data_IF_755539487200
#
_entry.id   IF_755539487200
#
_cell.length_a   1.000
_cell.length_b   1.000
_cell.length_c   1.000
_cell.angle_alpha   90.00
_cell.angle_beta   90.00
_cell.angle_gamma   90.00
#
_symmetry.space_group_name_H-M   'P 1'
#
loop_
_entity.id
_entity.type
_entity.pdbx_description
1 polymer ?
#
# COMPACT_ATOMS: atom_id res chain seq x y z
N UNK A 1 9.69 5.84 -13.47
CA UNK A 1 10.00 6.63 -12.63
C UNK A 1 9.77 8.09 -12.37
N UNK A 2 10.20 9.13 -11.01
CA UNK A 2 9.64 10.09 -11.63
C UNK A 2 10.98 10.66 -11.39
N UNK A 3 11.08 11.64 -12.92
CA UNK A 3 12.21 12.26 -13.07
C UNK A 3 12.15 13.64 -13.55
N UNK A 4 13.18 14.60 -13.72
CA UNK A 4 13.41 15.68 -13.99
C UNK A 4 13.74 16.41 -15.23
N UNK A 5 13.14 17.22 -16.01
CA UNK A 5 13.48 17.25 -17.53
C UNK A 5 13.90 19.09 -17.20
N UNK A 6 15.36 19.04 -17.88
CA UNK A 6 15.57 20.73 -17.83
C UNK A 6 15.27 21.11 -19.52
N UNK A 7 15.05 22.29 -19.37
CA UNK A 7 14.55 23.07 -20.69
C UNK A 7 15.37 24.12 -20.89
N UNK A 8 15.85 24.14 -22.41
CA UNK A 8 16.73 24.85 -23.05
C UNK A 8 16.68 26.41 -22.10
N UNK A 9 15.24 26.90 -21.48
CA UNK A 9 15.36 28.37 -20.93
C UNK A 9 15.70 27.98 -19.63
N UNK A 10 16.50 27.26 -18.97
CA UNK A 10 16.67 27.11 -17.50
C UNK A 10 15.56 26.73 -16.68
N UNK A 11 14.44 26.27 -16.90
CA UNK A 11 13.29 25.93 -15.98
C UNK A 11 13.95 24.47 -16.06
N UNK A 12 13.28 24.05 -14.79
CA UNK A 12 12.89 22.63 -14.66
C UNK A 12 11.21 21.64 -14.63
N UNK A 13 11.28 20.80 -15.26
CA UNK A 13 9.97 20.06 -15.20
C UNK A 13 9.96 19.16 -14.69
N UNK A 14 8.84 18.55 -13.06
CA UNK A 14 9.07 17.53 -13.20
C UNK A 14 8.05 16.39 -13.38
N UNK A 15 8.31 15.31 -13.89
CA UNK A 15 7.40 14.68 -14.28
C UNK A 15 7.26 13.32 -13.20
N UNK A 16 6.04 12.87 -13.14
CA UNK A 16 5.29 12.49 -12.05
C UNK A 16 4.45 10.97 -12.63
N UNK A 17 4.58 10.00 -13.63
CA UNK A 17 4.23 9.07 -14.33
C UNK A 17 3.35 8.11 -13.87
N UNK A 18 3.10 8.10 -12.21
CA UNK A 18 2.93 7.30 -11.61
C UNK A 18 2.09 8.43 -10.35
N UNK A 19 1.27 9.31 -10.53
CA UNK A 19 0.49 10.36 -10.19
C UNK A 19 -0.91 9.84 -10.39
N UNK A 20 -1.57 10.01 -9.59
CA UNK A 20 -3.01 9.61 -9.33
C UNK A 20 -3.82 10.22 -9.17
N UNK A 21 -4.90 10.75 -9.93
CA UNK A 21 -5.75 11.99 -10.23
C UNK A 21 -6.62 12.28 -8.71
N UNK A 22 -6.65 11.21 -8.43
CA UNK A 22 -7.64 11.24 -6.94
C UNK A 22 -6.72 11.43 -5.54
N UNK A 23 -5.57 11.27 -5.41
CA UNK A 23 -4.26 11.40 -4.71
C UNK A 23 -3.29 12.13 -5.28
N UNK A 24 -4.21 13.38 -5.42
CA UNK A 24 -3.03 14.41 -5.42
C UNK A 24 -2.27 14.58 -4.44
N UNK A 25 -2.07 14.03 -3.37
CA UNK A 25 -0.81 14.28 -2.39
C UNK A 25 0.52 13.17 -2.69
N UNK A 26 0.20 12.35 -3.82
CA UNK A 26 1.58 11.35 -4.31
C UNK A 26 2.13 11.40 -5.50
N UNK A 27 3.14 11.63 -5.62
CA UNK A 27 4.28 11.27 -6.31
C UNK A 27 4.12 10.13 -7.27
N UNK A 28 4.05 9.62 -5.98
CA UNK A 28 4.26 7.60 -6.65
C UNK A 28 3.21 7.64 -6.12
N UNK A 29 1.70 6.54 -6.74
CA UNK A 29 0.35 6.46 -6.03
C UNK A 29 1.18 4.87 -6.15
N UNK A 30 1.60 4.30 -4.41
CA UNK A 30 1.52 2.90 -4.40
C UNK A 30 0.46 2.27 -4.24
N UNK A 31 -0.79 2.85 -3.70
CA UNK A 31 -2.58 2.40 -4.18
C UNK A 31 -2.51 1.67 -5.22
N UNK A 32 -2.46 2.57 -6.57
CA UNK A 32 -2.76 2.16 -8.01
C UNK A 32 -1.54 0.97 -8.09
N UNK A 33 -0.31 1.31 -7.60
CA UNK A 33 0.58 0.03 -7.86
C UNK A 33 0.11 -1.06 -7.25
N UNK A 34 -0.44 -1.45 -5.98
CA UNK A 34 -1.40 -2.62 -5.31
C UNK A 34 -2.65 -3.40 -6.50
N UNK A 35 -3.46 -2.45 -6.56
CA UNK A 35 -4.44 -2.37 -7.08
C UNK A 35 -4.27 -3.04 -8.50
N UNK A 36 -3.19 -1.85 -9.79
CA UNK A 36 -3.03 -2.60 -11.03
C UNK A 36 -2.13 -4.07 -11.15
N UNK A 37 -1.46 -4.45 -9.67
CA UNK A 37 -0.20 -5.54 -10.05
C UNK A 37 -1.17 -6.67 -9.44
N UNK A 38 -2.17 -6.73 -8.75
CA UNK A 38 -2.68 -7.50 -7.84
C UNK A 38 -4.53 -8.09 -8.81
N UNK A 39 -4.89 -9.31 -8.39
CA UNK A 39 -6.32 -9.66 -8.41
C UNK A 39 -6.98 -9.56 -7.37
N UNK A 40 -8.15 -10.01 -7.80
CA UNK A 40 -9.68 -10.16 -6.69
C UNK A 40 -9.40 -11.68 -5.69
N UNK A 41 -8.04 -12.11 -6.47
CA UNK A 41 -8.31 -13.53 -5.92
C UNK A 41 -6.81 -13.31 -4.95
N UNK A 42 -5.81 -12.79 -5.46
CA UNK A 42 -4.60 -12.72 -4.50
C UNK A 42 -4.46 -12.36 -3.09
N UNK A 43 -3.93 -13.00 -2.21
CA UNK A 43 -3.46 -12.41 -0.75
C UNK A 43 -2.75 -10.93 -1.00
N UNK A 44 -2.88 -10.13 -0.69
CA UNK A 44 -1.97 -8.84 -0.79
C UNK A 44 -1.52 -8.56 1.01
N UNK A 45 -0.31 -8.36 0.74
CA UNK A 45 1.07 -8.18 2.17
C UNK A 45 1.10 -6.96 1.74
N UNK A 46 1.49 -6.07 2.62
CA UNK A 46 2.03 -4.73 3.13
C UNK A 46 3.07 -4.86 3.89
N UNK A 47 4.33 -4.10 4.09
CA UNK A 47 5.62 -4.01 4.80
C UNK A 47 5.93 -2.50 4.91
N UNK A 48 5.93 -2.12 5.71
CA UNK A 48 6.24 -0.75 5.66
C UNK A 48 6.26 -0.17 7.02
N UNK A 49 7.05 1.11 7.17
CA UNK A 49 7.30 1.89 8.10
C UNK A 49 7.01 3.14 7.89
N UNK A 50 6.36 3.97 6.91
CA UNK A 50 6.64 5.10 6.58
C UNK A 50 4.99 5.90 6.83
N UNK A 51 4.77 7.30 6.88
CA UNK A 51 3.98 8.24 6.28
C UNK A 51 3.22 7.99 5.42
N UNK A 52 4.00 7.74 4.18
CA UNK A 52 3.35 7.78 2.81
C UNK A 52 2.64 6.41 2.91
N UNK A 53 2.54 5.53 3.73
CA UNK A 53 2.30 3.93 3.52
C UNK A 53 1.06 3.97 4.00
N UNK A 54 0.22 5.33 4.65
CA UNK A 54 -1.45 5.48 5.33
C UNK A 54 -2.13 4.72 4.17
N UNK A 55 -2.34 5.91 3.30
CA UNK A 55 -3.10 5.10 1.75
C UNK A 55 -3.07 3.80 1.34
N UNK A 56 -2.16 3.12 1.15
CA UNK A 56 -1.93 1.77 0.19
C UNK A 56 -2.44 0.92 1.35
N UNK A 57 -2.35 0.67 2.94
CA UNK A 57 -2.55 0.17 3.60
C UNK A 57 -4.12 -0.32 4.28
N UNK A 58 -5.30 0.87 3.76
CA UNK A 58 -6.24 0.77 3.29
C UNK A 58 -7.10 -0.67 2.47
N UNK A 59 -6.41 -0.85 1.52
CA UNK A 59 -6.33 -1.66 0.14
C UNK A 59 -6.00 -3.42 0.42
N UNK A 60 -5.01 -3.24 1.60
CA UNK A 60 -4.48 -4.86 1.53
C UNK A 60 -4.87 -5.65 2.78
N UNK A 61 -5.01 -7.22 2.42
CA UNK A 61 -5.27 -7.92 3.47
C UNK A 61 -4.60 -7.87 4.59
N UNK A 62 -3.35 -8.11 5.35
CA UNK A 62 -2.05 -8.28 5.72
C UNK A 62 -1.43 -7.07 5.85
N UNK A 63 -1.22 -6.41 6.92
CA UNK A 63 -0.11 -5.27 7.04
C UNK A 63 1.23 -5.27 8.44
N UNK A 64 2.31 -5.30 7.85
CA UNK A 64 3.71 -5.51 8.57
C UNK A 64 3.93 -4.12 9.08
N UNK A 65 3.57 -3.57 9.84
CA UNK A 65 3.90 -2.23 10.01
C UNK A 65 5.05 -1.87 11.67
N UNK A 66 5.78 -0.83 11.50
CA UNK A 66 6.91 -0.46 12.70
C UNK A 66 6.60 1.29 12.29
N UNK A 67 7.35 1.70 13.78
CA UNK A 67 7.85 3.25 13.80
C UNK A 67 6.03 4.25 13.63
N UNK A 68 6.26 4.93 12.27
CA UNK A 68 4.98 6.08 12.09
C UNK A 68 3.67 4.99 11.75
N UNK A 69 4.17 3.87 10.49
CA UNK A 69 2.93 3.46 10.09
C UNK A 69 2.25 2.43 11.41
N UNK A 70 3.27 1.44 12.23
CA UNK A 70 2.26 1.45 13.41
C UNK A 70 1.29 1.93 14.02
N UNK A 71 1.82 3.62 14.94
CA UNK A 71 1.50 4.56 15.06
C UNK A 71 -0.17 4.86 15.07
N UNK A 72 0.18 4.90 13.59
CA UNK A 72 -1.68 5.43 13.03
C UNK A 72 -1.92 4.22 12.70
N UNK A 73 -1.62 2.65 12.48
CA UNK A 73 -2.78 1.71 12.75
C UNK A 73 -3.32 1.53 14.27
N UNK A 74 -2.41 1.81 15.23
CA UNK A 74 -3.33 1.59 16.69
C UNK A 74 -4.08 3.25 16.48
N UNK A 75 -3.92 4.27 16.14
CA UNK A 75 -4.65 5.25 16.62
C UNK A 75 -6.18 5.29 15.09
N UNK A 76 -6.36 4.49 14.10
CA UNK A 76 -7.55 4.18 13.65
C UNK A 76 -8.31 2.61 13.52
N UNK A 77 -7.53 2.13 14.91
CA UNK A 77 -7.84 0.61 14.75
C UNK A 77 -7.51 0.09 13.82
N UNK A 78 -6.54 -0.35 12.68
CA UNK A 78 -6.20 -1.29 12.07
C UNK A 78 -5.28 -2.17 12.28
N UNK A 79 -6.01 -3.42 11.95
CA UNK A 79 -5.22 -4.86 12.30
C UNK A 79 -4.15 -4.51 11.65
N UNK A 80 -3.03 -5.21 12.43
CA UNK A 80 -1.34 -4.92 11.63
C UNK A 80 -0.77 -6.41 12.26
N UNK A 81 0.44 -6.00 11.79
CA UNK A 81 1.75 -7.24 12.69
C UNK A 81 2.78 -5.90 13.13
N UNK A 82 3.24 -6.21 13.96
CA UNK A 82 4.59 -5.39 14.23
C UNK A 82 5.63 -6.18 13.73
N UNK A 83 6.57 -5.41 13.27
CA UNK A 83 8.01 -6.17 13.10
C UNK A 83 9.17 -5.70 13.44
N UNK A 84 10.25 -5.90 13.67
CA UNK A 84 11.52 -5.13 13.51
C UNK A 84 12.64 -5.77 12.35
N UNK A 85 12.32 -6.50 12.30
CA UNK A 85 12.99 -7.44 10.94
C UNK A 85 12.41 -8.28 9.54
N UNK A 86 13.01 -8.61 8.50
CA UNK A 86 12.53 -9.56 7.72
C UNK A 86 12.16 -10.69 8.15
N UNK A 87 12.92 -11.26 8.59
CA UNK A 87 12.85 -12.98 9.77
C UNK A 87 11.31 -13.14 10.34
N UNK A 88 11.26 -11.70 11.28
CA UNK A 88 9.95 -11.83 11.66
C UNK A 88 9.06 -11.49 11.00
N UNK A 89 8.76 -11.04 9.99
CA UNK A 89 7.75 -11.20 8.70
C UNK A 89 8.02 -12.55 8.15
N UNK A 90 8.86 -12.96 7.67
CA UNK A 90 8.81 -14.24 7.46
C UNK A 90 8.02 -15.52 7.91
N UNK A 91 8.38 -15.52 9.44
CA UNK A 91 7.90 -16.10 10.11
C UNK A 91 6.63 -16.47 10.23
N UNK A 92 6.08 -15.14 10.11
CA UNK A 92 4.45 -14.86 10.64
C UNK A 92 4.09 -15.22 8.96
N UNK A 93 4.50 -14.76 8.13
CA UNK A 93 4.01 -15.50 6.72
C UNK A 93 4.20 -16.66 6.15
N UNK A 94 4.84 -17.45 6.94
CA UNK A 94 5.23 -18.82 7.30
C UNK A 94 3.75 -19.73 7.52
N UNK A 95 3.65 -19.26 9.05
CA UNK A 95 2.10 -19.33 10.36
C UNK A 95 0.65 -18.90 9.27
N UNK A 96 1.29 -17.90 8.03
CA UNK A 96 -0.07 -17.65 7.56
C UNK A 96 -0.53 -18.70 6.89
N UNK A 97 0.43 -19.57 6.02
CA UNK A 97 0.51 -20.27 4.71
C UNK A 97 0.22 -21.54 5.58
N UNK A 98 0.35 -21.80 6.82
CA UNK A 98 0.57 -23.12 7.29
C UNK A 98 -1.27 -23.31 7.62
N UNK A 99 -2.09 -22.39 7.52
CA UNK A 99 -3.58 -22.08 7.92
C UNK A 99 -4.32 -23.05 6.78
N UNK A 100 -5.34 -24.28 6.81
CA UNK A 100 -5.91 -24.45 5.96
C UNK A 100 -6.63 -23.43 4.92
N UNK A 101 -7.00 -22.21 5.56
CA UNK A 101 -7.30 -20.93 4.90
C UNK A 101 -7.09 -19.71 5.31
N UNK A 102 -6.72 -19.01 4.36
CA UNK A 102 -6.31 -17.27 4.23
C UNK A 102 -7.27 -17.13 4.77
N UNK A 103 -7.61 -15.80 5.27
CA UNK A 103 -8.93 -14.55 4.90
C UNK A 103 -8.00 -13.34 4.52
N UNK A 104 -9.08 -12.89 3.52
CA UNK A 104 -9.38 -11.32 3.49
C UNK A 104 -9.55 -10.27 4.28
N UNK A 105 -8.83 -9.42 4.58
CA UNK A 105 -9.68 -8.24 5.32
C UNK A 105 -10.64 -7.60 4.53
N UNK A 106 -11.62 -7.63 5.62
CA UNK A 106 -13.29 -7.22 4.76
C UNK A 106 -13.33 -6.05 4.33
N UNK A 107 -13.07 -5.19 5.23
CA UNK A 107 -12.31 -3.65 4.64
C UNK A 107 -11.70 -3.24 3.23
N UNK A 108 -10.54 -4.02 3.66
CA UNK A 108 -9.61 -4.42 2.15
C UNK A 108 -10.47 -4.41 1.02
N UNK A 109 -11.31 -5.60 0.67
CA UNK A 109 -11.92 -6.16 -0.21
C UNK A 109 -13.14 -4.75 -0.67
N UNK A 110 -13.67 -4.56 0.29
CA UNK A 110 -14.87 -3.42 0.36
C UNK A 110 -14.43 -2.05 -0.17
N UNK A 111 -12.91 -1.47 0.00
CA UNK A 111 -12.32 -0.57 -0.30
C UNK A 111 -11.85 -0.44 -2.11
N UNK A 112 -11.28 -1.64 -2.19
CA UNK A 112 -11.07 -1.78 -3.60
C UNK A 112 -12.53 -1.91 -4.59
N UNK A 113 -13.38 -2.78 -4.17
CA UNK A 113 -14.62 -2.80 -4.60
C UNK A 113 -14.57 -1.22 -4.94
N UNK A 114 -15.24 -0.11 -3.91
CA UNK A 114 -15.39 1.19 -4.11
C UNK A 114 -14.49 1.84 -4.70
N UNK A 115 -13.10 1.60 -5.45
CA UNK A 115 -12.58 2.56 -5.93
C UNK A 115 -12.62 1.72 -7.81
N UNK A 116 -12.84 0.27 -7.97
CA UNK A 116 -13.58 -0.46 -9.24
C UNK A 116 -14.54 0.51 -9.61
N UNK A 117 -15.36 0.76 -9.07
CA UNK A 117 -16.74 1.56 -8.83
C UNK A 117 -16.27 2.84 -9.60
N UNK A 118 -15.81 3.97 -8.71
CA UNK A 118 -15.39 4.88 -9.59
C UNK A 118 -14.28 4.99 -10.22
N UNK A 119 -13.46 3.93 -11.02
CA UNK A 119 -12.44 4.21 -11.76
C UNK A 119 -12.99 3.22 -13.11
N UNK A 120 -13.92 3.58 -13.69
CA UNK A 120 -14.13 2.30 -14.51
C UNK A 120 -13.38 2.53 -16.22
#
# INVERSE_FOLDING_TARGET
>A
SNSISINDDGTAEMIYPYSDSVCLKCANCKRNHIINNSSDDDITIYIGDGHSDRCPIEYVDYIFAKKHLLKHCELNRISYFPFDNFTSVQIAIEKLLSKKRIKKRNTAVLKRRELYLLEP
#
